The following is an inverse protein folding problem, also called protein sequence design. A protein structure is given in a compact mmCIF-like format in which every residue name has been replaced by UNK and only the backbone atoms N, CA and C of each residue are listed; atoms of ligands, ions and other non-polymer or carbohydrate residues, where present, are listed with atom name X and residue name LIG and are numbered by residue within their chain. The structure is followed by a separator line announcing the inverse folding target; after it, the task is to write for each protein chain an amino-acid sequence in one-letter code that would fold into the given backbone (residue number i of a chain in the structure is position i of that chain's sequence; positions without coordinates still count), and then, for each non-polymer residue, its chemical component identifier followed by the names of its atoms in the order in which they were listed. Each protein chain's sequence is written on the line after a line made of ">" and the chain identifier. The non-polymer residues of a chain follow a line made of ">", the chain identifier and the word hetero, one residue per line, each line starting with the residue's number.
data_IF_714212277072
#
_entry.id   IF_714212277072
#
_cell.length_a   1.000
_cell.length_b   1.000
_cell.length_c   1.000
_cell.angle_alpha   90.00
_cell.angle_beta   90.00
_cell.angle_gamma   90.00
#
_symmetry.space_group_name_H-M   'P 1'
#
loop_
_entity.id
_entity.type
_entity.pdbx_description
1 polymer ?
#
# COMPACT_ATOMS: atom_id res chain seq x y z
N UNK A 1 -6.38 19.81 -17.02
CA UNK A 1 -6.42 18.72 -17.94
C UNK A 1 -6.20 17.63 -16.11
N UNK A 2 -7.39 16.78 -15.76
CA UNK A 2 -6.31 16.02 -15.12
C UNK A 2 -5.41 14.69 -15.83
N UNK A 3 -4.42 14.52 -14.84
CA UNK A 3 -3.68 13.45 -16.10
C UNK A 3 -4.00 12.47 -14.81
N UNK A 4 -3.75 12.37 -13.37
CA UNK A 4 -3.65 11.39 -12.79
C UNK A 4 -4.38 11.99 -11.22
N UNK A 5 -4.97 9.94 -10.81
CA UNK A 5 -6.14 10.17 -9.81
C UNK A 5 -5.02 9.35 -8.84
N UNK A 6 -5.38 9.85 -7.55
CA UNK A 6 -4.59 8.91 -6.25
C UNK A 6 -5.80 8.76 -5.78
N UNK A 7 -6.19 7.66 -5.29
CA UNK A 7 -7.54 7.16 -3.98
C UNK A 7 -6.82 6.71 -3.16
N UNK A 8 -7.28 6.92 -1.95
CA UNK A 8 -7.27 5.57 -0.66
C UNK A 8 -8.14 5.10 -0.75
N UNK A 9 -8.11 4.01 0.11
CA UNK A 9 -8.89 2.59 0.10
C UNK A 9 -9.93 2.62 0.79
N UNK A 10 -9.27 2.43 2.36
CA UNK A 10 -10.20 2.13 3.50
C UNK A 10 -10.97 3.71 3.90
N UNK A 11 -12.77 3.53 3.93
CA UNK A 11 -13.45 4.51 3.53
C UNK A 11 -13.84 5.52 2.71
N UNK A 12 -13.15 4.90 1.39
CA UNK A 12 -13.15 5.37 -0.37
C UNK A 12 -13.54 4.75 -0.97
N UNK A 13 -12.53 3.85 -1.54
CA UNK A 13 -13.06 2.56 -2.66
C UNK A 13 -13.54 1.09 -1.76
N UNK A 14 -13.13 1.07 -0.49
CA UNK A 14 -13.65 -0.07 0.54
C UNK A 14 -14.20 1.07 1.42
N UNK A 15 -15.70 1.34 1.41
CA UNK A 15 -16.92 1.54 2.26
C UNK A 15 -17.09 0.08 3.29
N UNK A 16 -17.57 0.89 4.88
CA UNK A 16 -18.30 -0.07 5.28
C UNK A 16 -17.79 -0.99 5.88
N UNK A 17 -16.23 -1.62 6.10
CA UNK A 17 -15.51 -2.62 6.41
C UNK A 17 -15.49 -3.40 5.13
N UNK A 18 -15.75 -3.00 3.63
CA UNK A 18 -15.36 -4.11 2.67
C UNK A 18 -14.47 -4.60 2.62
N UNK A 19 -13.69 -5.60 2.60
CA UNK A 19 -12.43 -6.18 2.00
C UNK A 19 -12.32 -6.81 0.55
N UNK A 20 -13.22 -6.59 -0.35
CA UNK A 20 -13.01 -6.16 -2.10
C UNK A 20 -13.48 -5.06 -2.17
N UNK A 21 -12.80 -4.62 -3.79
CA UNK A 21 -13.12 -3.82 -4.31
C UNK A 21 -14.61 -3.89 -5.29
N UNK A 22 -15.16 -2.66 -5.61
CA UNK A 22 -16.59 -2.90 -6.03
C UNK A 22 -16.13 -3.37 -7.81
N UNK A 23 -16.86 -4.58 -8.66
CA UNK A 23 -16.17 -4.61 -9.88
C UNK A 23 -16.27 -3.55 -10.73
N UNK A 24 -17.22 -2.35 -10.39
CA UNK A 24 -17.11 -1.33 -11.06
C UNK A 24 -15.57 -0.65 -11.21
N UNK A 25 -14.89 -0.87 -10.15
CA UNK A 25 -13.73 0.05 -10.32
C UNK A 25 -12.46 -0.90 -10.94
N UNK A 26 -13.24 -2.07 -11.62
CA UNK A 26 -12.28 -2.82 -12.36
C UNK A 26 -12.63 -2.39 -13.90
N UNK A 27 -13.72 -1.66 -14.05
CA UNK A 27 -13.88 -0.95 -15.37
C UNK A 27 -13.63 0.67 -15.32
N UNK A 28 -13.60 0.72 -14.30
CA UNK A 28 -13.52 2.62 -13.98
C UNK A 28 -11.82 2.60 -14.59
N UNK A 29 -11.26 1.93 -13.92
CA UNK A 29 -9.66 2.43 -14.22
C UNK A 29 -8.72 2.40 -15.57
N UNK A 30 -9.16 0.89 -16.12
CA UNK A 30 -9.16 0.79 -17.69
C UNK A 30 -10.01 1.59 -18.71
N UNK A 31 -10.74 2.15 -18.42
CA UNK A 31 -11.37 3.41 -18.87
C UNK A 31 -10.65 4.87 -18.72
N UNK A 32 -10.41 5.06 -17.75
CA UNK A 32 -9.19 5.98 -17.37
C UNK A 32 -7.77 6.56 -17.72
N UNK A 33 -7.31 5.03 -17.98
CA UNK A 33 -5.88 4.73 -18.38
C UNK A 33 -6.13 4.86 -20.29
N UNK A 34 -7.42 5.02 -21.04
CA UNK A 34 -7.76 4.87 -22.08
C UNK A 34 -7.43 6.36 -22.44
N UNK A 35 -8.12 7.41 -21.55
CA UNK A 35 -8.14 8.56 -21.50
C UNK A 35 -6.96 9.25 -21.07
N UNK A 36 -5.69 8.91 -21.04
CA UNK A 36 -4.27 9.10 -20.62
C UNK A 36 -4.36 9.31 -19.05
N UNK A 37 -5.48 9.31 -18.03
CA UNK A 37 -5.43 9.11 -16.68
C UNK A 37 -4.67 7.84 -16.23
N UNK A 38 -3.90 8.13 -15.95
CA UNK A 38 -3.45 7.37 -14.90
C UNK A 38 -4.02 6.97 -13.28
N UNK A 39 -3.75 6.51 -12.58
CA UNK A 39 -4.63 5.84 -11.56
C UNK A 39 -3.78 5.20 -10.18
N UNK A 40 -3.10 5.65 -9.00
CA UNK A 40 -2.55 5.34 -7.73
C UNK A 40 -4.09 5.13 -6.91
N UNK A 41 -3.30 3.53 -6.18
CA UNK A 41 -3.92 3.41 -5.20
C UNK A 41 -2.90 3.88 -4.04
N UNK A 42 -3.73 4.42 -3.15
CA UNK A 42 -2.64 5.27 -2.01
C UNK A 42 -3.30 4.43 -0.73
N UNK A 43 -2.74 3.92 0.05
CA UNK A 43 -2.78 3.62 1.62
C UNK A 43 -1.71 3.51 2.45
N UNK A 44 -2.32 3.08 3.97
CA UNK A 44 -1.27 2.51 4.69
C UNK A 44 -1.06 0.92 4.47
N UNK A 45 -2.17 0.85 4.14
CA UNK A 45 -2.04 -1.22 3.37
C UNK A 45 -0.60 -1.28 2.59
N UNK A 46 0.16 -2.28 3.02
CA UNK A 46 1.35 -3.07 2.64
C UNK A 46 1.10 -3.83 0.98
N UNK A 47 2.08 -2.96 0.05
CA UNK A 47 2.20 -3.58 -1.32
C UNK A 47 1.63 -4.66 -1.45
N UNK A 48 1.74 -6.17 -0.83
CA UNK A 48 1.48 -7.47 -1.59
C UNK A 48 0.10 -7.35 -2.09
N UNK A 49 -0.69 -6.63 0.13
CA UNK A 49 -2.21 -6.84 0.20
C UNK A 49 -2.68 -5.83 -1.23
N UNK A 50 -2.49 -4.26 -1.50
CA UNK A 50 -2.72 -3.66 -2.71
C UNK A 50 -2.71 -4.36 -3.76
N UNK A 51 -1.57 -4.60 -4.00
CA UNK A 51 -2.00 -5.89 -5.48
C UNK A 51 -2.59 -6.99 -5.34
N UNK A 52 -2.82 -7.53 -4.36
CA UNK A 52 -4.05 -8.59 -4.29
C UNK A 52 -5.33 -8.28 -4.12
N UNK A 53 -5.74 -6.86 -3.98
CA UNK A 53 -7.01 -6.45 -4.00
C UNK A 53 -7.36 -5.85 -5.52
N UNK A 54 -6.35 -5.37 -6.26
CA UNK A 54 -6.21 -5.28 -8.03
C UNK A 54 -5.52 -5.97 -8.63
N UNK A 55 -5.75 -7.51 -7.70
CA UNK A 55 -5.04 -8.59 -8.86
C UNK A 55 -5.65 -8.54 -10.32
N UNK A 56 -6.88 -8.12 -11.31
CA UNK A 56 -6.75 -8.15 -12.58
C UNK A 56 -5.87 -7.27 -12.95
N UNK A 57 -5.82 -5.36 -12.69
CA UNK A 57 -5.22 -4.58 -12.98
C UNK A 57 -3.63 -4.50 -12.06
N UNK A 58 -3.23 -5.26 -11.66
CA UNK A 58 -2.35 -5.08 -10.24
C UNK A 58 -1.06 -4.27 -10.97
N UNK A 59 -0.78 -4.78 -12.21
CA UNK A 59 0.00 -4.34 -13.02
C UNK A 59 0.10 -3.21 -14.25
N UNK A 60 -1.61 -2.52 -14.02
CA UNK A 60 -1.58 -1.35 -14.93
C UNK A 60 -1.93 -0.03 -14.06
N UNK A 61 -1.41 0.12 -12.75
CA UNK A 61 -1.47 1.28 -11.96
C UNK A 61 -0.55 1.10 -11.11
N UNK A 62 -0.66 2.23 -10.30
CA UNK A 62 0.84 2.10 -9.14
C UNK A 62 0.30 2.65 -8.19
N UNK A 63 1.52 2.42 -7.17
CA UNK A 63 1.17 2.50 -5.55
C UNK A 63 1.77 3.09 -4.57
N UNK A 64 1.04 3.95 -3.64
CA UNK A 64 1.64 4.12 -2.52
C UNK A 64 1.45 3.28 -1.47
N UNK A 65 2.17 2.80 -1.19
CA UNK A 65 2.29 1.98 -0.10
C UNK A 65 2.67 1.90 1.12
N UNK A 66 2.15 1.65 2.13
CA UNK A 66 2.50 2.09 3.57
C UNK A 66 3.08 2.94 3.57
N UNK A 67 1.75 4.08 3.91
CA UNK A 67 1.83 5.44 4.02
C UNK A 67 2.56 6.22 2.89
N UNK A 68 2.99 5.55 2.32
CA UNK A 68 4.20 6.43 1.61
C UNK A 68 5.49 5.85 1.46
N UNK A 69 5.66 5.28 2.55
CA UNK A 69 7.48 4.24 2.78
C UNK A 69 7.58 3.46 1.45
N UNK A 70 6.71 3.20 1.12
CA UNK A 70 6.70 2.19 -0.64
C UNK A 70 6.03 2.92 -1.55
N UNK A 71 6.73 3.28 -2.64
CA UNK A 71 6.15 4.05 -3.93
C UNK A 71 6.61 2.86 -5.36
N UNK A 72 6.05 2.35 -6.09
CA UNK A 72 5.90 1.52 -7.06
C UNK A 72 4.90 2.22 -7.89
N UNK A 73 5.82 1.93 -9.24
CA UNK A 73 5.09 2.62 -10.51
C UNK A 73 5.37 1.84 -11.61
N UNK A 74 4.50 1.34 -12.62
CA UNK A 74 4.90 0.55 -13.47
C UNK A 74 5.55 -1.33 -13.05
N UNK A 75 5.69 -1.86 -12.08
CA UNK A 75 6.46 -2.74 -11.01
C UNK A 75 7.88 -2.40 -10.48
N UNK A 76 8.33 -1.24 -11.04
CA UNK A 76 9.77 -0.41 -10.60
C UNK A 76 9.28 0.39 -9.11
N UNK A 77 10.29 -0.05 -8.04
CA UNK A 77 10.29 1.08 -6.91
C UNK A 77 10.92 2.01 -7.05
N UNK A 78 10.12 3.61 -7.45
CA UNK A 78 10.45 4.87 -6.92
C UNK A 78 10.70 5.52 -6.19
N UNK A 79 10.50 4.90 -4.82
CA UNK A 79 10.47 5.54 -3.73
C UNK A 79 10.62 4.39 -2.75
N UNK A 80 11.36 4.38 -1.64
CA UNK A 80 11.53 3.84 -0.29
C UNK A 80 12.04 4.15 0.72
N UNK A 81 11.08 4.72 2.03
CA UNK A 81 12.15 4.79 3.17
C UNK A 81 12.43 3.51 4.07
N UNK A 82 13.67 3.78 4.27
CA UNK A 82 14.11 2.87 5.41
C UNK A 82 14.56 3.48 6.55
N UNK A 83 14.50 2.55 7.49
CA UNK A 83 14.76 2.22 8.84
C UNK A 83 15.93 2.17 9.06
N UNK A 84 17.04 3.13 9.65
CA UNK A 84 19.02 2.39 10.03
C UNK A 84 18.65 1.18 10.74
N UNK A 85 19.00 0.45 10.50
CA UNK A 85 19.20 -1.01 11.29
C UNK A 85 19.94 -1.44 12.33
N UNK A 86 20.19 -0.07 13.07
CA UNK A 86 20.58 0.28 14.69
C UNK A 86 19.83 0.81 15.24
N UNK A 87 19.06 1.64 14.71
CA UNK A 87 17.52 2.15 14.84
C UNK A 87 16.29 1.46 15.08
N UNK A 88 16.36 0.60 14.25
CA UNK A 88 15.61 -0.32 14.13
C UNK A 88 15.45 -1.77 15.17
N UNK A 89 16.82 -2.00 15.51
CA UNK A 89 16.95 -2.56 17.20
C UNK A 89 16.78 -2.12 18.45
N UNK A 90 17.30 -0.67 18.06
CA UNK A 90 16.87 -0.14 19.30
C UNK A 90 15.49 -0.08 19.93
N UNK A 91 14.46 0.49 18.91
CA UNK A 91 13.21 0.29 19.19
C UNK A 91 12.77 -1.24 18.58
N UNK A 92 13.14 -2.26 18.94
CA UNK A 92 12.68 -3.14 18.81
C UNK A 92 12.63 -3.64 20.56
N UNK A 93 14.27 -3.35 20.97
CA UNK A 93 14.39 -3.70 22.43
C UNK A 93 13.34 -3.10 23.35
N UNK A 94 13.24 -1.24 22.56
CA UNK A 94 12.14 -0.45 23.72
C UNK A 94 11.37 -0.82 23.84
N UNK A 95 10.05 -1.77 22.46
CA UNK A 95 9.42 -2.56 22.49
C UNK A 95 8.88 -3.98 23.35
N UNK A 96 10.00 -4.62 23.30
CA UNK A 96 9.85 -5.85 24.69
C UNK A 96 9.70 -5.30 25.38
N UNK A 97 10.55 -4.24 26.00
CA UNK A 97 10.61 -3.87 27.71
C UNK A 97 8.71 -3.01 27.93
N UNK A 98 8.06 -2.79 27.07
CA UNK A 98 6.99 -2.06 26.88
C UNK A 98 5.90 -3.66 27.42
N UNK A 99 5.39 -3.91 28.62
CA UNK A 99 4.17 -4.87 28.47
C UNK A 99 2.70 -4.77 27.42
N UNK A 100 2.57 -3.62 27.47
CA UNK A 100 1.18 -3.88 27.01
C UNK A 100 1.21 -3.55 25.19
N UNK A 101 2.76 -3.71 24.69
CA UNK A 101 3.35 -3.40 23.51
C UNK A 101 3.05 -4.76 22.43
N UNK A 102 3.02 -4.46 21.19
CA UNK A 102 2.95 -5.65 20.27
C UNK A 102 3.75 -4.83 18.67
N UNK A 103 4.64 -5.73 18.64
CA UNK A 103 5.65 -5.29 17.30
C UNK A 103 5.23 -5.77 16.38
N UNK A 104 5.01 -4.83 14.98
CA UNK A 104 4.90 -5.40 14.11
C UNK A 104 6.26 -4.69 13.19
N UNK A 105 6.72 -5.73 12.27
CA UNK A 105 7.63 -4.95 11.27
C UNK A 105 7.56 -5.34 10.29
N UNK A 106 7.80 -4.45 9.02
CA UNK A 106 7.18 -4.44 7.61
C UNK A 106 8.36 -4.10 6.69
N UNK A 107 8.16 -5.30 6.02
CA UNK A 107 9.46 -5.10 4.66
C UNK A 107 8.57 -5.27 3.14
N UNK A 108 9.30 -4.82 2.13
CA UNK A 108 8.26 -5.05 1.17
C UNK A 108 8.06 -5.92 0.72
N UNK A 109 8.38 -7.52 1.43
CA UNK A 109 8.02 -8.56 0.67
C UNK A 109 7.35 -9.47 2.01
N UNK A 110 7.30 -9.07 3.37
CA UNK A 110 6.68 -9.47 4.40
C UNK A 110 6.42 -8.58 5.58
N UNK A 111 5.51 -8.96 6.24
CA UNK A 111 5.25 -8.41 7.57
C UNK A 111 5.35 -9.93 8.54
N UNK A 112 6.26 -9.22 9.15
CA UNK A 112 6.73 -9.83 10.89
C UNK A 112 6.02 -9.36 12.03
N UNK A 113 5.64 -10.44 12.73
CA UNK A 113 4.99 -10.10 13.94
C UNK A 113 5.88 -10.96 15.12
N UNK A 114 6.16 -10.03 15.83
CA UNK A 114 6.31 -10.69 17.51
C UNK A 114 5.81 -11.50 18.04
N UNK A 115 5.82 -12.47 18.82
CA UNK A 115 4.36 -12.97 19.44
C UNK A 115 5.15 -13.40 21.04
#
# INVERSE_FOLDING_TARGET
>A
MIRLIASDLDGTLLQNGAQVLSPEIFKLIPALKKKGIHFIAASGRQYANLRRLFAPLQDEISYIAENGSLCVHEGKVVSSGQIDRGLANEIILDARHQPDCSLLYSSPKKCYVEK
#
